data_IF_994926237317
#
_entry.id   IF_994926237317
#
_cell.length_a   1.000
_cell.length_b   1.000
_cell.length_c   1.000
_cell.angle_alpha   90.00
_cell.angle_beta   90.00
_cell.angle_gamma   90.00
#
_symmetry.space_group_name_H-M   'P 1'
#
loop_
_entity.id
_entity.type
_entity.pdbx_description
1 polymer ?
#
# COMPACT_ATOMS: atom_id res chain seq x y z
N UNK A 1 29.13 -56.91 -16.87
CA UNK A 1 27.72 -57.11 -17.24
C UNK A 1 27.09 -55.74 -17.43
N UNK A 2 26.73 -55.11 -19.02
CA UNK A 2 27.10 -53.71 -19.24
C UNK A 2 26.51 -52.43 -18.72
N UNK A 3 27.20 -51.47 -19.54
CA UNK A 3 26.61 -50.21 -19.06
C UNK A 3 25.35 -49.11 -19.75
N UNK A 4 24.27 -49.08 -18.99
CA UNK A 4 23.37 -48.34 -19.31
C UNK A 4 23.89 -46.67 -19.62
N UNK A 5 23.77 -46.60 -20.74
CA UNK A 5 23.75 -45.27 -21.27
C UNK A 5 22.60 -44.21 -20.64
N UNK A 6 23.07 -43.36 -20.08
CA UNK A 6 22.36 -41.97 -19.41
C UNK A 6 22.14 -40.92 -20.57
N UNK A 7 21.42 -40.50 -21.24
CA UNK A 7 21.22 -39.78 -21.92
C UNK A 7 21.27 -38.20 -21.37
N UNK A 8 22.63 -37.00 -21.00
CA UNK A 8 22.72 -36.00 -20.62
C UNK A 8 21.50 -34.86 -20.87
N UNK A 9 20.75 -34.85 -20.25
CA UNK A 9 19.66 -33.26 -20.84
C UNK A 9 20.83 -32.40 -20.29
N UNK A 10 21.35 -31.62 -21.21
CA UNK A 10 21.97 -30.57 -21.43
C UNK A 10 20.90 -28.88 -20.99
N UNK A 11 21.15 -28.62 -19.03
CA UNK A 11 20.81 -27.71 -18.94
C UNK A 11 21.46 -26.48 -19.83
N UNK A 12 20.43 -25.83 -20.31
CA UNK A 12 20.90 -24.56 -21.04
C UNK A 12 21.13 -23.71 -19.89
N UNK A 13 22.41 -22.62 -19.53
CA UNK A 13 22.73 -21.60 -18.85
C UNK A 13 22.53 -20.78 -20.09
N UNK A 14 20.85 -19.81 -18.47
CA UNK A 14 20.78 -18.60 -18.90
C UNK A 14 21.24 -17.59 -19.50
N UNK A 15 21.71 -16.75 -20.28
CA UNK A 15 22.10 -15.77 -21.29
C UNK A 15 22.45 -14.78 -20.24
N UNK A 16 23.15 -13.95 -19.94
CA UNK A 16 23.50 -12.87 -18.95
C UNK A 16 22.61 -11.77 -19.46
N UNK A 17 22.30 -11.28 -17.99
CA UNK A 17 21.17 -10.42 -18.37
C UNK A 17 21.72 -9.13 -18.66
N UNK A 18 20.75 -8.36 -19.58
CA UNK A 18 21.11 -7.45 -20.27
C UNK A 18 21.31 -6.24 -18.67
N UNK A 19 22.58 -5.40 -18.96
CA UNK A 19 22.48 -4.45 -17.28
C UNK A 19 21.96 -3.28 -18.08
N UNK A 20 20.75 -3.48 -16.91
CA UNK A 20 19.51 -2.20 -16.80
C UNK A 20 20.37 -0.87 -17.42
N UNK A 21 20.03 -0.69 -18.52
CA UNK A 21 19.49 1.15 -19.12
C UNK A 21 19.07 1.56 -18.29
N UNK A 22 19.07 2.74 -17.54
CA UNK A 22 18.20 4.17 -16.81
C UNK A 22 16.91 4.25 -17.99
N UNK A 23 16.21 4.26 -16.70
CA UNK A 23 14.62 4.00 -17.68
C UNK A 23 14.58 5.38 -18.22
N UNK A 24 14.83 5.08 -19.39
CA UNK A 24 14.44 6.44 -20.79
C UNK A 24 13.10 7.53 -19.80
N UNK A 25 13.51 8.67 -19.31
CA UNK A 25 12.72 9.55 -19.05
C UNK A 25 11.40 9.62 -20.10
N UNK A 26 10.25 8.70 -19.48
CA UNK A 26 9.06 9.15 -19.95
C UNK A 26 8.63 10.61 -20.25
N UNK A 27 7.74 10.85 -21.58
CA UNK A 27 7.11 12.26 -22.26
C UNK A 27 7.23 13.05 -20.63
N UNK A 28 7.61 14.14 -20.55
CA UNK A 28 7.24 14.70 -18.85
C UNK A 28 5.54 15.03 -19.05
N UNK A 29 4.89 15.29 -18.08
CA UNK A 29 3.32 15.32 -18.68
C UNK A 29 3.23 16.83 -18.90
N UNK A 30 2.23 16.93 -19.89
CA UNK A 30 2.02 18.25 -19.88
C UNK A 30 0.77 19.54 -18.41
N UNK A 31 0.71 18.08 -18.05
CA UNK A 31 -0.11 18.87 -16.69
C UNK A 31 0.47 19.49 -15.75
N UNK A 32 -0.40 20.67 -15.36
CA UNK A 32 -0.07 21.34 -14.54
C UNK A 32 0.11 21.45 -13.05
N UNK A 33 1.57 21.83 -12.39
CA UNK A 33 1.83 21.26 -11.08
C UNK A 33 0.93 22.45 -10.17
N UNK A 34 0.55 21.87 -8.85
CA UNK A 34 0.24 22.38 -7.46
C UNK A 34 1.34 22.86 -7.21
N UNK A 35 1.88 24.39 -7.74
CA UNK A 35 3.06 24.82 -7.18
C UNK A 35 3.01 25.37 -6.22
N UNK A 36 2.64 25.54 -5.07
CA UNK A 36 2.73 25.79 -3.72
C UNK A 36 2.95 24.53 -2.63
N UNK A 37 2.22 23.73 -3.08
CA UNK A 37 2.26 22.43 -2.51
C UNK A 37 3.47 21.79 -3.12
N UNK A 38 4.28 21.64 -4.30
CA UNK A 38 5.22 21.27 -5.00
C UNK A 38 6.44 21.84 -3.83
N UNK A 39 6.31 22.97 -3.48
CA UNK A 39 7.36 23.87 -3.19
C UNK A 39 7.47 23.58 -1.24
N UNK A 40 6.22 23.00 -1.01
CA UNK A 40 6.75 22.30 0.37
C UNK A 40 7.02 20.97 0.46
N UNK A 41 6.57 20.24 -0.88
CA UNK A 41 7.43 18.96 -0.98
C UNK A 41 8.78 18.92 -0.56
N UNK A 42 9.41 19.90 -1.88
CA UNK A 42 10.92 20.39 -2.15
C UNK A 42 11.57 20.88 -0.75
N UNK A 43 11.21 21.70 0.03
CA UNK A 43 11.46 22.47 1.30
C UNK A 43 11.39 21.32 2.77
N UNK A 44 10.12 20.70 2.49
CA UNK A 44 10.25 19.56 3.47
C UNK A 44 11.00 18.13 3.27
N UNK A 45 11.42 18.06 2.42
CA UNK A 45 12.35 16.87 1.96
C UNK A 45 13.90 16.79 2.72
N UNK A 46 14.13 16.13 3.51
CA UNK A 46 14.98 16.11 4.60
C UNK A 46 16.86 15.94 2.85
N UNK A 47 16.72 14.86 2.18
CA UNK A 47 17.44 14.41 1.47
C UNK A 47 17.44 15.15 0.03
N UNK A 48 17.80 15.37 -0.99
CA UNK A 48 17.35 15.71 -2.56
C UNK A 48 17.33 14.21 -3.26
N UNK A 49 18.23 12.97 -2.44
CA UNK A 49 17.73 11.72 -3.04
C UNK A 49 16.64 10.87 -2.99
N UNK A 50 15.77 11.68 -2.26
CA UNK A 50 14.11 11.30 -2.38
C UNK A 50 13.15 12.15 -2.97
N UNK A 51 13.48 12.60 -3.85
CA UNK A 51 13.41 14.03 -4.71
C UNK A 51 13.28 12.91 -6.14
N UNK A 52 12.51 11.85 -6.66
CA UNK A 52 12.52 11.18 -7.69
C UNK A 52 11.47 11.87 -8.29
N UNK A 53 11.44 11.73 -10.06
CA UNK A 53 10.80 12.26 -11.34
C UNK A 53 9.00 11.83 -10.26
N UNK A 54 9.24 10.61 -9.46
CA UNK A 54 7.32 10.42 -9.08
C UNK A 54 7.05 10.93 -7.86
N UNK A 55 8.13 11.47 -7.01
CA UNK A 55 7.28 12.40 -6.07
C UNK A 55 7.86 13.86 -5.98
N UNK A 56 8.73 14.29 -6.82
CA UNK A 56 9.33 16.01 -6.78
C UNK A 56 8.22 17.00 -6.65
N UNK A 57 6.95 16.41 -7.02
CA UNK A 57 6.05 17.89 -7.50
C UNK A 57 4.61 16.78 -7.45
N UNK A 58 3.05 18.44 -6.70
CA UNK A 58 2.40 17.83 -6.64
C UNK A 58 1.21 17.89 -8.68
N UNK A 59 0.47 17.02 -8.97
CA UNK A 59 0.19 17.37 -10.23
C UNK A 59 -1.34 18.35 -9.41
N UNK A 60 -1.92 19.30 -10.69
CA UNK A 60 -2.89 20.10 -10.08
C UNK A 60 -4.29 19.89 -10.54
N UNK A 61 -5.42 19.78 -9.77
CA UNK A 61 -6.49 19.66 -10.05
C UNK A 61 -7.56 20.79 -10.14
N UNK A 62 -8.62 21.11 -10.77
CA UNK A 62 -9.46 21.99 -10.26
C UNK A 62 -10.55 21.46 -9.65
N UNK A 63 -10.81 19.75 -9.78
CA UNK A 63 -11.84 19.13 -9.46
C UNK A 63 -11.36 18.51 -7.93
N UNK A 64 -10.47 18.28 -8.01
CA UNK A 64 -9.89 17.08 -7.09
C UNK A 64 -9.21 17.78 -5.93
N UNK A 65 -9.69 18.02 -4.36
CA UNK A 65 -8.79 18.78 -3.48
C UNK A 65 -8.08 18.17 -3.19
N UNK A 66 -6.74 18.93 -3.06
CA UNK A 66 -5.03 18.07 -2.37
C UNK A 66 -5.30 17.95 -0.97
N UNK A 67 -4.84 17.19 -0.40
CA UNK A 67 -4.49 17.27 1.01
C UNK A 67 -4.30 18.61 1.36
N UNK A 68 -3.90 19.62 1.19
CA UNK A 68 -3.94 20.53 1.93
C UNK A 68 -5.21 21.78 1.71
N UNK A 69 -5.98 21.53 0.95
CA UNK A 69 -6.99 22.00 1.05
C UNK A 69 -8.23 21.45 1.58
N UNK A 70 -8.35 19.80 2.56
CA UNK A 70 -9.02 19.82 3.59
C UNK A 70 -8.66 19.41 4.59
N UNK A 71 -7.26 19.12 4.76
CA UNK A 71 -6.71 19.35 6.02
C UNK A 71 -5.99 20.40 6.71
N UNK A 72 -5.99 21.66 5.99
CA UNK A 72 -5.12 22.98 5.89
C UNK A 72 -3.69 23.06 5.93
N UNK A 73 -3.19 22.05 5.25
CA UNK A 73 -1.81 21.55 5.66
C UNK A 73 -1.09 20.78 4.34
N UNK A 74 0.00 20.70 3.84
CA UNK A 74 0.45 19.78 2.90
C UNK A 74 1.00 18.27 3.39
N UNK A 75 1.25 16.92 3.06
CA UNK A 75 1.54 16.11 3.93
C UNK A 75 2.64 16.27 3.85
N UNK A 76 3.53 15.65 4.70
CA UNK A 76 4.85 15.37 5.31
C UNK A 76 5.28 17.20 6.19
N UNK A 77 4.41 18.17 6.26
CA UNK A 77 4.56 19.07 7.14
C UNK A 77 5.15 19.03 8.23
N UNK A 78 6.40 19.53 8.88
CA UNK A 78 6.64 19.55 9.89
C UNK A 78 5.74 19.87 11.06
N UNK A 79 6.12 18.67 12.41
CA UNK A 79 5.26 19.03 13.42
C UNK A 79 4.00 18.85 13.35
N UNK A 80 3.18 18.07 12.31
CA UNK A 80 1.81 17.38 12.02
C UNK A 80 1.88 16.26 12.12
N UNK A 81 0.68 15.53 12.49
CA UNK A 81 0.00 14.53 12.05
C UNK A 81 -1.32 14.23 12.62
N UNK A 82 -1.94 13.46 11.64
CA UNK A 82 -3.33 13.17 11.08
C UNK A 82 -4.30 12.13 11.93
N UNK A 83 -5.15 12.68 13.00
CA UNK A 83 -6.05 12.10 13.25
C UNK A 83 -7.08 11.27 12.42
N UNK A 84 -7.29 9.67 12.47
CA UNK A 84 -8.35 9.18 11.74
C UNK A 84 -8.91 9.75 11.06
N UNK A 85 -10.35 10.34 11.73
CA UNK A 85 -11.18 11.32 11.79
C UNK A 85 -10.99 12.23 10.66
N UNK A 86 -10.00 12.72 10.41
CA UNK A 86 -8.98 13.44 9.25
C UNK A 86 -8.91 13.11 7.96
N UNK A 87 -7.83 12.33 8.01
CA UNK A 87 -7.71 10.82 7.11
C UNK A 87 -8.87 10.72 6.93
N UNK A 88 -9.90 9.97 7.51
CA UNK A 88 -11.10 9.27 6.52
C UNK A 88 -12.28 10.54 5.96
N UNK A 89 -11.74 12.00 6.68
CA UNK A 89 -12.77 13.36 5.84
C UNK A 89 -11.71 13.40 4.77
N UNK A 90 -10.80 13.40 4.72
CA UNK A 90 -9.93 13.42 3.47
C UNK A 90 -10.22 12.39 2.32
N UNK A 91 -10.12 10.97 2.24
CA UNK A 91 -10.82 10.24 1.58
C UNK A 91 -12.01 10.09 1.16
N UNK A 92 -13.37 10.71 2.17
CA UNK A 92 -14.52 10.75 1.63
C UNK A 92 -14.57 12.13 0.30
N UNK A 93 -13.92 13.20 0.69
CA UNK A 93 -13.94 13.96 -0.21
C UNK A 93 -13.53 13.60 -1.20
N UNK A 94 -12.02 13.23 -1.44
CA UNK A 94 -11.64 12.44 -2.82
C UNK A 94 -12.85 11.84 -3.71
N UNK A 95 -13.35 10.95 -2.60
CA UNK A 95 -14.61 9.52 -3.71
C UNK A 95 -16.05 10.82 -3.84
N UNK A 96 -16.84 11.98 -3.17
CA UNK A 96 -17.19 13.17 -3.71
C UNK A 96 -16.80 13.71 -4.79
N UNK A 97 -15.37 13.79 -5.37
CA UNK A 97 -15.19 14.56 -6.29
C UNK A 97 -14.40 13.60 -7.28
N UNK A 98 -14.39 12.68 -7.38
CA UNK A 98 -13.63 11.69 -8.59
C UNK A 98 -14.41 10.57 -8.70
N UNK A 99 -14.91 10.26 -9.50
CA UNK A 99 -14.98 8.64 -9.71
C UNK A 99 -14.15 7.58 -9.70
N UNK A 100 -13.20 8.19 -9.24
CA UNK A 100 -11.54 6.94 -9.76
C UNK A 100 -11.70 6.78 -8.30
N UNK A 101 -12.56 6.98 -7.15
CA UNK A 101 -12.13 6.96 -5.82
C UNK A 101 -13.02 6.18 -4.99
N UNK A 102 -13.01 5.14 -4.45
CA UNK A 102 -14.46 4.35 -3.77
C UNK A 102 -13.78 4.15 -2.52
N UNK A 103 -15.16 4.56 -1.24
CA UNK A 103 -14.61 4.65 0.47
C UNK A 103 -15.45 2.96 1.10
N UNK A 104 -15.25 2.45 1.53
CA UNK A 104 -15.73 1.07 2.35
C UNK A 104 -15.51 1.34 3.76
N UNK A 105 -16.30 0.68 4.55
CA UNK A 105 -15.97 1.03 6.16
C UNK A 105 -16.40 -0.73 6.26
N UNK A 106 -15.08 -1.26 7.07
CA UNK A 106 -15.08 -2.30 7.40
C UNK A 106 -15.91 -2.77 8.40
N UNK A 107 -16.49 -4.23 8.27
CA UNK A 107 -17.37 -4.89 9.03
C UNK A 107 -17.41 -4.57 10.33
N UNK A 108 -16.15 -4.68 11.10
CA UNK A 108 -16.34 -4.34 12.66
C UNK A 108 -15.71 -2.93 12.90
N UNK A 109 -15.95 -2.46 13.97
CA UNK A 109 -15.97 -1.42 14.91
C UNK A 109 -14.39 -1.72 15.61
N UNK A 110 -13.27 -1.10 15.55
CA UNK A 110 -12.03 -1.54 16.52
C UNK A 110 -12.62 -1.90 17.82
N UNK A 111 -11.72 -1.72 18.66
CA UNK A 111 -12.49 -2.23 20.17
C UNK A 111 -12.29 -0.53 20.89
N UNK A 112 -12.22 -0.01 20.46
CA UNK A 112 -12.17 1.72 20.58
C UNK A 112 -13.39 2.05 19.95
N UNK A 113 -14.45 1.72 19.53
CA UNK A 113 -15.29 2.12 18.85
C UNK A 113 -15.12 2.76 17.75
N UNK A 114 -13.97 2.63 16.95
CA UNK A 114 -13.89 3.68 15.81
C UNK A 114 -13.80 2.59 14.18
N UNK A 115 -14.51 3.19 13.77
CA UNK A 115 -14.38 2.48 11.96
C UNK A 115 -12.77 2.52 11.50
N UNK A 116 -13.11 1.88 10.64
CA UNK A 116 -11.81 1.01 9.87
C UNK A 116 -12.31 1.37 8.25
N UNK A 117 -10.93 2.44 7.90
CA UNK A 117 -11.70 2.35 6.15
C UNK A 117 -10.97 2.15 4.98
N UNK A 118 -11.50 1.32 4.34
CA UNK A 118 -10.85 0.92 2.53
C UNK A 118 -11.10 1.76 1.88
N UNK A 119 -9.91 2.34 0.61
CA UNK A 119 -9.84 2.98 -0.28
C UNK A 119 -9.60 1.84 -1.40
N UNK A 120 -10.31 2.13 -2.57
CA UNK A 120 -10.58 1.56 -3.46
C UNK A 120 -10.27 2.09 -4.73
N UNK A 121 -9.14 2.60 -5.22
CA UNK A 121 -8.56 3.62 -6.46
C UNK A 121 -8.19 2.84 -8.17
N UNK A 122 -9.06 3.16 -9.35
CA UNK A 122 -8.81 3.02 -10.29
C UNK A 122 -9.37 3.40 -10.89
N UNK A 123 -9.42 3.36 -12.26
CA UNK A 123 -10.13 4.04 -13.81
C UNK A 123 -11.84 3.70 -13.42
N UNK A 124 -12.23 4.75 -13.74
CA UNK A 124 -14.02 4.78 -13.52
C UNK A 124 -14.48 3.25 -14.36
N UNK A 125 -14.37 2.83 -15.12
CA UNK A 125 -14.37 1.81 -15.75
C UNK A 125 -14.49 0.70 -15.18
N UNK A 126 -12.98 0.80 -14.18
CA UNK A 126 -12.42 -0.79 -13.53
C UNK A 126 -13.89 -0.44 -12.06
N UNK A 127 -13.85 0.52 -11.67
CA UNK A 127 -14.58 1.22 -10.21
C UNK A 127 -15.66 0.53 -10.46
N UNK A 128 -16.63 0.64 -11.66
CA UNK A 128 -17.84 0.43 -12.08
C UNK A 128 -18.03 -1.53 -12.29
N UNK A 129 -16.96 -2.27 -12.35
CA UNK A 129 -16.58 -3.51 -12.65
C UNK A 129 -16.38 -4.04 -11.42
N UNK A 130 -15.73 -3.69 -10.23
CA UNK A 130 -15.24 -3.99 -8.83
C UNK A 130 -15.74 -5.19 -8.68
N UNK A 131 -17.23 -5.34 -8.85
CA UNK A 131 -17.45 -6.77 -8.24
C UNK A 131 -17.25 -7.86 -9.16
N UNK A 132 -17.58 -7.77 -10.65
CA UNK A 132 -16.53 -8.52 -11.78
C UNK A 132 -15.29 -8.69 -11.38
N UNK A 133 -14.48 -8.29 -10.47
CA UNK A 133 -12.90 -8.22 -10.74
C UNK A 133 -12.83 -8.65 -9.47
N UNK A 134 -13.52 -8.80 -7.79
CA UNK A 134 -13.82 -9.70 -7.25
C UNK A 134 -14.37 -10.95 -7.29
N UNK A 135 -14.80 -11.45 -7.84
CA UNK A 135 -15.37 -12.60 -8.75
C UNK A 135 -14.35 -13.40 -9.37
N UNK A 136 -13.85 -12.65 -10.47
CA UNK A 136 -12.30 -13.32 -10.88
C UNK A 136 -11.18 -13.42 -10.13
N UNK A 137 -10.84 -12.58 -9.27
CA UNK A 137 -9.82 -12.93 -8.58
C UNK A 137 -10.06 -14.13 -7.19
N UNK A 138 -11.50 -14.28 -7.09
CA UNK A 138 -11.94 -15.47 -6.09
C UNK A 138 -11.79 -16.99 -6.70
N UNK A 139 -12.16 -16.58 -7.87
CA UNK A 139 -11.65 -17.90 -9.37
C UNK A 139 -11.03 -18.51 -9.61
N UNK A 140 -9.90 -17.30 -9.26
CA UNK A 140 -8.55 -17.95 -10.13
C UNK A 140 -7.30 -17.99 -8.53
N UNK A 141 -8.05 -17.49 -7.18
CA UNK A 141 -7.37 -17.79 -6.01
C UNK A 141 -7.61 -19.34 -5.48
N UNK A 142 -9.01 -19.94 -6.15
CA UNK A 142 -9.20 -21.23 -5.48
C UNK A 142 -9.53 -22.05 -6.88
N UNK A 143 -8.34 -22.54 -7.76
CA UNK A 143 -8.67 -23.15 -9.19
C UNK A 143 -9.47 -24.71 -8.84
N UNK A 144 -9.98 -25.05 -7.60
CA UNK A 144 -10.52 -26.41 -8.06
C UNK A 144 -12.17 -26.43 -8.34
N UNK A 145 -12.47 -25.33 -8.87
CA UNK A 145 -13.94 -24.74 -9.70
C UNK A 145 -13.49 -24.20 -10.85
N UNK A 146 -12.40 -24.43 -11.54
CA UNK A 146 -12.15 -23.94 -12.92
C UNK A 146 -10.92 -24.31 -14.03
N UNK A 147 -11.13 -24.48 -15.06
CA UNK A 147 -10.73 -25.29 -15.97
C UNK A 147 -9.52 -24.10 -16.26
N UNK A 148 -8.36 -24.66 -16.98
CA UNK A 148 -7.16 -23.92 -18.24
C UNK A 148 -7.95 -23.15 -18.91
N UNK A 149 -9.06 -23.41 -19.40
CA UNK A 149 -9.46 -22.53 -20.81
C UNK A 149 -10.38 -21.48 -19.65
N UNK A 150 -11.07 -21.56 -18.67
CA UNK A 150 -11.66 -20.31 -17.93
C UNK A 150 -10.61 -19.95 -17.02
N UNK A 151 -9.48 -20.31 -16.67
CA UNK A 151 -8.49 -19.32 -16.52
C UNK A 151 -7.85 -18.10 -17.33
N UNK A 152 -7.55 -18.78 -18.14
CA UNK A 152 -6.62 -18.13 -19.56
C UNK A 152 -7.85 -17.27 -19.38
N UNK A 153 -9.24 -17.14 -19.57
CA UNK A 153 -9.91 -16.13 -20.03
C UNK A 153 -10.11 -14.82 -18.69
N UNK A 154 -10.43 -15.75 -17.85
CA UNK A 154 -10.57 -14.89 -16.61
C UNK A 154 -8.85 -13.68 -16.19
N UNK A 155 -7.74 -14.46 -16.24
CA UNK A 155 -6.38 -13.62 -16.62
C UNK A 155 -6.55 -13.00 -17.75
N UNK A 156 -7.04 -13.00 -18.24
CA UNK A 156 -6.88 -11.96 -20.31
C UNK A 156 -8.33 -10.88 -19.40
N UNK A 157 -9.24 -10.94 -18.59
CA UNK A 157 -10.02 -10.23 -18.28
C UNK A 157 -10.06 -9.37 -17.24
N UNK A 158 -9.41 -10.05 -16.56
CA UNK A 158 -8.78 -10.00 -14.83
C UNK A 158 -7.93 -8.40 -14.50
N UNK A 159 -7.79 -7.87 -13.39
CA UNK A 159 -6.98 -6.47 -12.92
C UNK A 159 -6.01 -7.17 -11.73
N UNK A 160 -4.74 -6.44 -11.93
CA UNK A 160 -4.55 -6.86 -10.93
C UNK A 160 -4.73 -6.73 -9.12
N UNK A 161 -4.79 -6.63 -8.19
CA UNK A 161 -5.32 -5.88 -7.22
C UNK A 161 -3.57 -5.46 -6.06
N UNK A 162 -3.59 -4.75 -5.84
CA UNK A 162 -2.75 -4.04 -5.13
C UNK A 162 -3.02 -3.66 -3.70
N UNK A 163 -2.68 -4.07 -2.93
CA UNK A 163 -3.21 -3.97 -1.74
C UNK A 163 -2.16 -2.82 -0.80
N UNK A 164 -2.23 -1.68 -0.16
CA UNK A 164 -0.84 -1.14 0.90
C UNK A 164 -1.91 -0.94 1.62
N UNK A 165 -1.64 -1.60 3.20
CA UNK A 165 -1.86 -1.49 4.26
C UNK A 165 -0.59 -0.46 5.34
N UNK A 166 -1.50 0.56 6.17
CA UNK A 166 -0.34 1.03 6.86
C UNK A 166 -0.44 1.13 8.22
N UNK A 167 0.03 1.86 9.66
CA UNK A 167 0.03 1.82 10.86
C UNK A 167 -0.70 0.77 11.42
N UNK A 168 -0.51 -0.58 11.28
CA UNK A 168 -0.56 -1.55 11.87
C UNK A 168 -0.03 -1.41 13.26
N UNK A 169 1.40 -0.74 13.27
CA UNK A 169 2.16 -0.30 14.39
C UNK A 169 1.84 1.22 14.77
N UNK A 170 1.35 1.44 15.89
CA UNK A 170 0.41 2.99 15.95
C UNK A 170 2.14 3.83 16.00
N UNK A 171 2.78 3.30 16.52
CA UNK A 171 4.38 4.44 16.27
C UNK A 171 4.93 4.72 15.21
N UNK A 172 4.37 3.90 13.68
CA UNK A 172 5.21 3.84 12.60
C UNK A 172 3.75 5.02 11.72
N UNK A 173 4.54 5.86 11.92
CA UNK A 173 3.53 7.21 11.24
C UNK A 173 3.64 7.77 10.07
N UNK A 174 4.56 7.33 9.50
CA UNK A 174 4.98 7.90 8.04
C UNK A 174 3.52 7.69 6.88
N UNK A 175 3.60 5.79 7.00
CA UNK A 175 2.56 5.59 6.17
C UNK A 175 1.15 6.17 5.62
N UNK A 176 0.80 6.00 6.93
CA UNK A 176 -0.95 6.84 7.14
C UNK A 176 -1.21 7.94 6.49
N UNK A 177 -0.19 9.18 6.69
CA UNK A 177 0.22 10.62 6.28
C UNK A 177 0.51 9.82 4.41
N UNK A 178 1.77 9.38 4.15
CA UNK A 178 2.19 9.51 2.84
C UNK A 178 0.54 8.87 1.68
N UNK A 179 0.25 7.61 2.38
CA UNK A 179 -1.07 7.06 1.84
C UNK A 179 -2.25 7.79 1.21
N UNK A 180 -2.57 9.23 1.76
CA UNK A 180 -3.61 9.87 1.51
C UNK A 180 -2.69 10.71 0.33
N UNK A 181 -1.53 11.31 0.03
CA UNK A 181 -0.97 12.03 -1.03
C UNK A 181 -1.20 11.06 -1.90
N UNK A 182 -0.54 9.46 -2.03
CA UNK A 182 -0.42 8.46 -2.81
C UNK A 182 -2.17 8.72 -3.37
N UNK A 183 -2.99 8.70 -2.67
CA UNK A 183 -4.75 8.25 -3.43
C UNK A 183 -4.94 9.37 -4.11
N UNK A 184 -4.47 10.70 -3.76
CA UNK A 184 -4.41 12.04 -4.49
C UNK A 184 -3.80 11.48 -6.25
N UNK A 185 -2.52 10.96 -5.90
CA UNK A 185 -2.27 10.79 -7.22
C UNK A 185 -2.63 10.02 -7.99
N UNK A 186 -2.67 9.00 -7.86
CA UNK A 186 -3.51 7.84 -8.09
C UNK A 186 -4.69 8.53 -8.98
N UNK A 187 -5.58 9.71 -8.45
CA UNK A 187 -6.75 9.55 -8.92
C UNK A 187 -6.03 11.08 -10.30
N UNK A 188 -5.55 11.42 -9.67
CA UNK A 188 -5.34 12.88 -10.63
C UNK A 188 -4.38 13.30 -11.33
N UNK A 189 -3.11 11.70 -11.05
CA UNK A 189 -1.82 12.43 -12.20
C UNK A 189 -1.62 11.76 -13.44
N UNK A 190 -1.39 12.58 -14.74
CA UNK A 190 -1.55 12.29 -15.87
C UNK A 190 -0.56 11.49 -16.83
N UNK A 191 0.37 10.85 -15.65
CA UNK A 191 1.65 10.89 -16.22
C UNK A 191 1.30 9.48 -16.96
N UNK A 192 2.18 8.85 -17.99
CA UNK A 192 1.87 7.51 -18.86
C UNK A 192 1.95 6.55 -17.98
N UNK A 193 2.56 6.46 -16.53
CA UNK A 193 2.90 5.75 -15.29
C UNK A 193 1.70 5.80 -14.80
N UNK A 194 1.25 6.45 -13.96
CA UNK A 194 -0.21 6.81 -13.23
C UNK A 194 -1.59 6.09 -14.22
N UNK A 195 -1.51 6.43 -15.42
CA UNK A 195 -2.86 5.85 -16.63
C UNK A 195 -2.22 4.35 -16.45
N UNK A 196 -1.70 3.94 -16.56
CA UNK A 196 -1.06 2.28 -16.78
C UNK A 196 -1.18 1.65 -15.83
N UNK A 197 -1.26 2.70 -14.88
CA UNK A 197 -1.93 1.90 -13.44
C UNK A 197 -3.25 1.91 -13.11
N UNK A 198 -3.65 3.16 -13.17
CA UNK A 198 -5.48 3.09 -12.95
C UNK A 198 -5.94 1.81 -14.15
N UNK A 199 -5.20 2.10 -15.40
CA UNK A 199 -6.01 1.40 -16.25
C UNK A 199 -5.99 -0.24 -16.14
N UNK A 200 -4.90 -0.56 -15.52
CA UNK A 200 -4.21 -2.23 -15.32
C UNK A 200 -4.60 -2.91 -13.82
N UNK A 201 -4.64 -2.18 -12.82
CA UNK A 201 -4.12 -2.21 -11.93
C UNK A 201 -5.74 -1.48 -10.79
N UNK A 202 -5.95 -2.45 -9.27
CA UNK A 202 -7.13 -1.91 -9.02
C UNK A 202 -6.20 -1.84 -7.36
N UNK A 203 -5.91 -0.39 -6.96
CA UNK A 203 -5.04 -0.03 -5.96
C UNK A 203 -6.03 -0.51 -4.54
N UNK A 204 -6.02 -0.53 -3.68
CA UNK A 204 -6.59 -1.17 -2.18
C UNK A 204 -5.58 -0.11 -1.24
N UNK A 205 -5.97 0.69 -0.61
CA UNK A 205 -5.38 1.57 0.60
C UNK A 205 -6.11 1.29 2.11
N UNK A 206 -5.52 0.70 2.60
CA UNK A 206 -6.29 0.72 4.80
C UNK A 206 -5.09 1.86 5.06
N UNK A 207 -5.44 2.53 5.08
CA UNK A 207 -4.45 4.04 5.84
C UNK A 207 -4.09 3.76 7.01
N UNK A 208 -4.59 3.11 7.96
CA UNK A 208 -4.58 2.99 9.19
C UNK A 208 -5.27 1.72 9.29
N UNK A 209 -4.56 0.53 9.69
CA UNK A 209 -5.16 -0.37 10.46
C UNK A 209 -5.21 -0.41 11.93
N UNK A 210 -4.37 0.12 12.94
CA UNK A 210 -4.81 0.05 13.95
C UNK A 210 -4.84 1.82 14.68
N UNK A 211 -6.52 1.45 14.01
CA UNK A 211 -6.97 3.26 14.13
C UNK A 211 -7.21 3.91 15.81
N UNK A 212 -7.19 3.24 16.96
CA UNK A 212 -7.14 3.27 18.04
C UNK A 212 -5.53 3.84 19.01
N UNK A 213 -4.87 3.23 18.39
CA UNK A 213 -3.84 3.12 19.01
C UNK A 213 -2.85 4.72 18.02
N UNK A 214 -3.29 4.49 16.75
CA UNK A 214 -2.95 6.17 16.12
C UNK A 214 -3.47 7.46 16.32
N UNK A 215 -4.87 7.35 16.67
CA UNK A 215 -4.99 8.31 17.20
C UNK A 215 -4.55 9.11 18.89
N UNK A 216 -4.17 7.65 19.66
CA UNK A 216 -3.28 8.22 20.94
C UNK A 216 -2.07 8.60 20.56
N UNK A 217 -1.33 7.71 19.08
CA UNK A 217 -0.08 8.61 19.04
C UNK A 217 -0.26 10.07 18.50
N UNK A 218 -0.92 9.98 18.15
CA UNK A 218 -1.72 11.53 17.63
C UNK A 218 -1.34 12.91 18.77
N UNK A 219 -2.14 11.83 20.00
CA UNK A 219 -2.26 12.95 21.15
C UNK A 219 -0.47 13.38 22.02
N UNK A 220 -0.18 11.98 22.03
CA UNK A 220 1.18 11.78 22.51
C UNK A 220 1.91 12.64 21.98
N UNK A 221 1.57 12.65 20.39
CA UNK A 221 2.75 13.24 19.98
C UNK A 221 2.62 14.67 20.21
N UNK A 222 1.59 15.48 20.16
CA UNK A 222 1.10 16.83 20.71
C UNK A 222 1.20 17.27 22.04
N UNK A 223 1.03 16.12 22.48
CA UNK A 223 2.00 16.41 24.24
C UNK A 223 3.32 16.85 24.69
N UNK A 224 3.58 15.82 23.57
CA UNK A 224 5.48 15.79 23.65
C UNK A 224 5.77 17.39 23.10
N UNK A 225 5.68 17.91 22.44
CA UNK A 225 5.54 19.18 21.47
C UNK A 225 5.05 20.28 22.79
N UNK A 226 4.21 20.10 23.34
CA UNK A 226 3.74 21.36 24.54
C UNK A 226 4.27 21.11 25.82
N UNK A 227 5.19 20.38 26.05
CA UNK A 227 5.98 19.80 27.23
C UNK A 227 7.43 19.71 26.79
N UNK A 228 8.28 20.24 25.58
CA UNK A 228 9.40 19.75 25.39
C UNK A 228 10.27 20.25 27.14
N UNK A 229 11.24 18.83 26.74
CA UNK A 229 12.24 18.34 27.99
C UNK A 229 11.59 17.92 29.16
N UNK A 230 10.15 17.98 29.14
CA UNK A 230 9.64 16.93 30.21
C UNK A 230 9.53 15.30 30.00
N UNK A 231 9.83 14.57 30.79
CA UNK A 231 9.57 13.32 30.36
C UNK A 231 8.31 12.71 30.04
N UNK A 232 7.64 12.09 28.71
CA UNK A 232 6.32 11.98 28.81
C UNK A 232 6.34 10.24 28.79
N UNK A 233 5.55 9.69 29.01
CA UNK A 233 5.58 8.02 28.91
C UNK A 233 5.04 7.60 27.64
N UNK A 234 5.69 6.36 27.02
CA UNK A 234 5.47 5.83 25.61
C UNK A 234 4.17 5.32 25.64
N UNK A 235 3.83 4.96 24.42
CA UNK A 235 2.65 4.11 23.98
C UNK A 235 2.89 2.86 24.96
N UNK A 236 1.75 2.46 25.70
CA UNK A 236 1.57 1.22 26.81
C UNK A 236 1.41 0.37 25.46
N UNK A 237 0.02 0.13 25.30
CA UNK A 237 -0.10 -0.87 23.73
C UNK A 237 -0.19 0.08 22.69
N UNK A 238 -0.74 -0.72 21.46
CA UNK A 238 -0.27 -0.09 19.70
C UNK A 238 -1.65 -0.06 19.53
N UNK A 239 -2.72 -0.47 20.29
CA UNK A 239 -4.20 -0.45 20.38
C UNK A 239 -4.98 -0.14 21.40
N UNK A 240 -5.93 -0.30 21.54
CA UNK A 240 -6.45 0.33 23.27
C UNK A 240 -6.14 -1.05 24.38
N UNK A 241 -6.28 -2.30 24.27
CA UNK A 241 -6.15 -3.07 25.37
C UNK A 241 -5.01 -4.32 25.17
N UNK A 242 -4.28 -4.29 24.09
CA UNK A 242 -3.85 -5.29 24.00
C UNK A 242 -2.25 -5.26 23.54
N UNK A 243 -1.37 -5.91 24.39
CA UNK A 243 0.20 -5.57 24.65
C UNK A 243 0.87 -6.58 24.24
N UNK A 244 0.19 -7.74 23.14
CA UNK A 244 0.90 -8.63 22.41
C UNK A 244 0.81 -7.84 20.60
N UNK A 245 2.00 -8.03 20.25
CA UNK A 245 2.24 -7.27 18.40
C UNK A 245 1.17 -8.00 17.81
N UNK A 246 0.57 -6.48 17.97
CA UNK A 246 -0.93 -6.74 16.60
C UNK A 246 -0.48 -7.04 15.17
N UNK A 247 0.49 -7.51 14.76
CA UNK A 247 1.08 -7.88 13.69
C UNK A 247 1.19 -9.73 13.96
N UNK A 248 1.05 -10.62 14.75
CA UNK A 248 1.20 -11.57 14.91
C UNK A 248 -0.25 -12.07 15.81
N UNK A 249 -1.36 -11.32 15.43
CA UNK A 249 -2.63 -11.88 15.73
C UNK A 249 -3.42 -12.14 15.12
N UNK A 250 -2.96 -12.67 13.62
CA UNK A 250 -3.22 -13.16 12.60
C UNK A 250 -3.55 -14.64 13.11
N UNK A 251 -2.65 -15.19 13.93
CA UNK A 251 -2.90 -16.67 14.57
C UNK A 251 -4.31 -16.85 15.42
N UNK A 252 -4.40 -15.51 16.09
CA UNK A 252 -5.75 -15.92 17.00
C UNK A 252 -6.58 -14.89 16.63
N UNK A 253 -6.58 -14.04 15.61
CA UNK A 253 -7.82 -13.14 15.05
C UNK A 253 -8.63 -12.32 16.23
N UNK A 254 -7.72 -12.25 17.67
CA UNK A 254 -8.42 -11.56 18.45
C UNK A 254 -9.06 -10.27 18.71
N UNK A 255 -8.51 -9.39 17.41
CA UNK A 255 -8.43 -8.25 17.31
C UNK A 255 -9.90 -7.70 16.29
N UNK A 256 -10.41 -6.31 16.30
CA UNK A 256 -11.11 -6.66 14.85
C UNK A 256 -10.63 -5.96 13.71
N UNK A 257 -9.07 -5.34 13.90
CA UNK A 257 -8.48 -4.97 12.93
C UNK A 257 -8.10 -6.01 11.83
N UNK A 258 -7.88 -7.33 12.71
CA UNK A 258 -7.18 -8.89 12.02
C UNK A 258 -8.46 -9.33 11.41
N UNK A 259 -9.36 -9.08 11.89
CA UNK A 259 -10.57 -10.29 11.51
C UNK A 259 -11.19 -8.87 9.86
N UNK A 260 -11.13 -7.95 10.14
CA UNK A 260 -11.46 -6.78 8.65
C UNK A 260 -10.64 -7.50 7.97
N UNK A 261 -9.09 -6.84 8.20
CA UNK A 261 -8.21 -7.38 7.40
C UNK A 261 -8.44 -8.52 6.42
N UNK A 262 -8.39 -9.75 7.30
CA UNK A 262 -8.98 -11.03 6.74
C UNK A 262 -9.75 -11.63 5.92
N UNK A 263 -11.05 -10.51 6.71
CA UNK A 263 -12.29 -10.40 5.78
C UNK A 263 -12.22 -9.73 3.98
N UNK A 264 -11.48 -8.87 4.05
CA UNK A 264 -11.00 -7.86 2.87
C UNK A 264 -10.05 -8.92 2.33
N UNK A 265 -9.17 -9.22 2.66
CA UNK A 265 -8.22 -10.30 1.85
C UNK A 265 -9.35 -11.37 1.41
N UNK A 266 -9.48 -12.25 1.87
CA UNK A 266 -10.22 -13.50 1.02
C UNK A 266 -11.53 -12.48 0.08
N UNK A 267 -12.53 -11.49 0.23
CA UNK A 267 -13.09 -10.97 -0.43
C UNK A 267 -12.68 -10.35 -1.58
N UNK A 268 -11.50 -9.85 -1.53
CA UNK A 268 -10.47 -9.31 -3.00
C UNK A 268 -9.15 -10.21 -3.53
N UNK A 269 -9.25 -11.29 -2.46
CA UNK A 269 -8.07 -11.71 -2.87
C UNK A 269 -6.85 -11.18 -3.41
N UNK A 270 -6.20 -9.92 -3.19
CA UNK A 270 -5.47 -9.31 -3.78
C UNK A 270 -4.39 -10.01 -4.43
N UNK A 271 -3.49 -9.43 -5.04
CA UNK A 271 -2.04 -9.84 -5.75
C UNK A 271 -1.04 -9.39 -5.28
N UNK A 272 -0.90 -8.79 -4.73
CA UNK A 272 0.10 -8.35 -3.58
C UNK A 272 -0.71 -7.45 -2.51
N UNK A 273 -0.12 -7.71 -1.48
CA UNK A 273 -0.83 -7.13 -0.30
C UNK A 273 0.83 -6.56 0.38
N UNK A 274 1.11 -5.13 0.64
CA UNK A 274 2.05 -4.55 1.17
C UNK A 274 1.62 -3.94 1.91
N UNK A 275 2.12 -4.41 3.32
CA UNK A 275 1.82 -4.00 4.34
C UNK A 275 3.45 -3.09 4.73
N UNK A 276 3.21 -2.21 5.24
CA UNK A 276 3.82 -0.36 5.64
C UNK A 276 4.47 -0.51 7.04
N UNK A 277 5.84 -0.64 6.87
CA UNK A 277 6.25 -0.64 8.44
C UNK A 277 7.80 0.58 8.36
N UNK A 278 7.49 0.69 9.53
CA UNK A 278 9.11 1.59 9.74
C UNK A 278 9.83 1.20 10.77
N UNK A 279 10.87 0.55 10.61
CA UNK A 279 11.85 -0.72 11.00
C UNK A 279 13.36 0.38 11.21
N UNK A 280 14.01 -0.49 12.01
CA UNK A 280 15.77 -0.07 11.99
C UNK A 280 16.18 0.06 10.32
N UNK A 281 17.08 0.29 10.15
CA UNK A 281 17.34 0.59 8.37
C UNK A 281 18.25 -0.50 8.15
N UNK A 282 18.04 -2.21 8.17
CA UNK A 282 18.72 -2.78 8.17
C UNK A 282 18.06 -3.97 7.15
N UNK A 283 18.52 -3.79 5.57
CA UNK A 283 18.00 -4.16 4.66
C UNK A 283 17.87 -6.00 4.31
N UNK A 284 18.76 -6.25 5.78
CA UNK A 284 18.52 -7.79 5.74
C UNK A 284 16.92 -8.27 6.65
N UNK A 285 16.73 -7.04 7.81
CA UNK A 285 15.73 -7.27 8.35
C UNK A 285 14.50 -8.20 8.09
N UNK A 286 14.04 -8.34 7.15
CA UNK A 286 12.64 -8.20 6.61
C UNK A 286 12.63 -8.99 5.13
N UNK A 287 13.91 -9.12 4.72
CA UNK A 287 13.70 -9.80 3.18
C UNK A 287 13.53 -11.24 2.41
N UNK A 288 13.27 -11.10 3.86
CA UNK A 288 12.95 -13.17 3.34
C UNK A 288 14.19 -13.99 3.32
N UNK A 289 15.42 -13.55 3.48
CA UNK A 289 16.67 -14.11 3.85
C UNK A 289 15.96 -15.89 4.90
N UNK A 290 16.38 -17.21 4.28
CA UNK A 290 15.61 -17.90 5.31
C UNK A 290 16.02 -18.46 6.19
N UNK A 291 15.45 -19.31 6.85
CA UNK A 291 14.56 -19.87 6.41
C UNK A 291 13.48 -20.20 6.30
N UNK A 292 13.15 -20.61 4.73
CA UNK A 292 11.66 -20.56 4.40
C UNK A 292 10.95 -22.21 4.65
N UNK A 293 10.04 -21.77 4.72
CA UNK A 293 8.59 -22.88 5.31
C UNK A 293 9.02 -23.56 3.60
N UNK A 294 8.86 -25.20 3.80
CA UNK A 294 8.90 -26.02 2.81
C UNK A 294 8.18 -26.17 1.73
N UNK A 295 6.61 -25.65 2.24
CA UNK A 295 5.53 -25.66 1.80
C UNK A 295 5.08 -24.48 0.57
N UNK A 296 6.20 -23.65 0.86
CA UNK A 296 6.80 -21.97 -0.06
C UNK A 296 7.24 -22.62 -2.11
N UNK A 297 6.42 -22.33 -2.79
CA UNK A 297 7.01 -22.66 -4.49
C UNK A 297 8.30 -21.91 -4.00
N UNK A 298 9.21 -22.40 -4.80
CA UNK A 298 10.42 -22.40 -4.81
C UNK A 298 10.74 -21.00 -6.21
N UNK A 299 9.31 -20.94 -6.87
CA UNK A 299 8.67 -20.22 -7.88
C UNK A 299 8.27 -18.37 -7.30
N UNK A 300 7.73 -19.10 -6.43
CA UNK A 300 7.41 -17.24 -4.98
C UNK A 300 8.39 -17.02 -4.58
N UNK A 301 9.54 -17.63 -4.00
CA UNK A 301 10.39 -17.20 -3.34
C UNK A 301 11.48 -16.28 -4.17
N UNK A 302 11.56 -16.75 -5.25
CA UNK A 302 12.46 -16.07 -6.26
C UNK A 302 11.78 -14.72 -6.65
N UNK A 303 10.85 -14.84 -7.30
CA UNK A 303 10.01 -13.82 -7.41
C UNK A 303 9.61 -12.41 -6.78
N UNK A 304 9.75 -12.79 -5.03
CA UNK A 304 9.68 -12.23 -4.52
C UNK A 304 10.79 -11.74 -4.20
N UNK A 305 11.99 -12.63 -4.53
CA UNK A 305 13.08 -12.27 -3.93
C UNK A 305 14.16 -10.82 -5.54
N UNK A 306 13.49 -11.18 -6.71
CA UNK A 306 13.48 -10.42 -7.48
C UNK A 306 12.71 -9.27 -7.22
N UNK A 307 11.47 -9.06 -6.63
CA UNK A 307 10.77 -7.76 -6.55
C UNK A 307 11.60 -6.81 -5.75
N UNK A 308 11.86 -7.70 -4.15
CA UNK A 308 12.69 -6.94 -3.50
C UNK A 308 14.11 -6.10 -3.93
N UNK A 309 14.75 -6.57 -4.89
CA UNK A 309 16.00 -6.27 -5.25
C UNK A 309 15.42 -5.06 -6.71
N UNK A 310 14.16 -4.56 -6.84
CA UNK A 310 13.82 -4.17 -7.90
C UNK A 310 13.11 -2.84 -6.97
N UNK A 311 13.39 -2.80 -5.77
CA UNK A 311 12.68 -1.98 -4.69
C UNK A 311 13.78 -1.02 -3.94
N UNK A 312 14.79 -1.59 -4.13
CA UNK A 312 16.33 -1.43 -3.12
C UNK A 312 16.90 -0.31 -4.31
#
# INVERSE_FOLDING_TARGET
NGPSNRAGNGVSTPSPAKKGGTPAKGPASSQPIDKAYTDSIIKNTTDKMFLTDIVDHLPASDKVPTPEKVLGYPIGTPNKLTYTKDQYRYYRELEKTTPRVKTFVAPEKSEGGKEQMLIVVSDEANLAKLARYKEITSKLGDPRTINDELAKQLIAEGKAVYWASGSIHSPETGSPEMLMEMAYRLAVEDSPLIQAIRKNVIVMITPTLEVDGRDTMVDLYNYRKANEGKRVPGLIYWGKYVAHDNNRDSMSMALALTRNQMSTFLEYHPTVLHDLHESVPFLYTSTGTGPYNAWLDPIVVNEWQELAYHEI
#
